data_IF_978134372199
#
_entry.id   IF_978134372199
#
_cell.length_a   1.000
_cell.length_b   1.000
_cell.length_c   1.000
_cell.angle_alpha   90.00
_cell.angle_beta   90.00
_cell.angle_gamma   90.00
#
_symmetry.space_group_name_H-M   'P 1'
#
loop_
_entity.id
_entity.type
_entity.pdbx_description
1 polymer ?
#
# COMPACT_ATOMS: atom_id res chain seq x y z
N UNK A 1 -0.20 14.14 4.65
CA UNK A 1 -0.44 13.69 2.64
C UNK A 1 1.27 13.29 2.06
N UNK A 2 0.63 12.31 1.42
CA UNK A 2 1.83 12.09 0.63
C UNK A 2 1.82 13.19 -0.70
N UNK A 3 2.93 13.07 -1.47
CA UNK A 3 2.96 13.90 -2.33
C UNK A 3 3.64 12.63 -3.76
N UNK A 4 2.51 13.23 -5.07
CA UNK A 4 3.26 12.33 -6.41
C UNK A 4 5.08 12.15 -6.06
N UNK A 5 5.73 13.38 -6.37
CA UNK A 5 7.21 13.35 -6.12
C UNK A 5 7.74 12.39 -4.94
N UNK A 6 7.06 12.44 -3.83
CA UNK A 6 7.60 10.96 -2.64
C UNK A 6 7.48 9.57 -3.19
N UNK A 7 6.21 9.77 -3.79
CA UNK A 7 5.91 8.29 -4.45
C UNK A 7 7.00 8.01 -5.60
N UNK A 8 7.43 8.30 -6.51
CA UNK A 8 8.25 8.63 -7.65
C UNK A 8 9.85 8.41 -7.46
N UNK A 9 10.03 9.17 -6.31
CA UNK A 9 11.11 8.66 -5.67
C UNK A 9 11.56 7.59 -4.99
N UNK A 10 10.76 6.92 -4.52
CA UNK A 10 10.19 5.90 -3.67
C UNK A 10 10.22 4.56 -4.36
N UNK A 11 9.21 4.86 -5.67
CA UNK A 11 9.05 3.37 -5.99
C UNK A 11 9.01 3.76 -7.83
N UNK A 12 9.39 4.86 -8.41
CA UNK A 12 10.07 5.20 -9.66
C UNK A 12 10.54 3.76 -10.57
N UNK A 13 11.73 3.08 -9.78
CA UNK A 13 12.44 2.11 -10.12
C UNK A 13 11.20 0.68 -10.52
N UNK A 14 10.47 1.10 -10.03
CA UNK A 14 8.93 0.06 -10.91
C UNK A 14 8.70 0.01 -12.38
N UNK A 15 8.77 1.41 -12.60
CA UNK A 15 8.03 1.61 -14.07
C UNK A 15 7.08 2.48 -13.54
N UNK A 16 6.98 2.99 -12.02
CA UNK A 16 5.54 3.38 -11.62
C UNK A 16 5.93 5.16 -12.02
N UNK A 17 5.42 5.92 -13.19
CA UNK A 17 5.27 7.56 -13.09
C UNK A 17 4.20 7.87 -12.49
N UNK A 18 4.26 8.39 -11.46
CA UNK A 18 2.78 8.54 -10.67
C UNK A 18 2.58 10.11 -10.95
N UNK A 19 1.28 10.15 -11.46
CA UNK A 19 0.56 11.69 -11.74
C UNK A 19 -0.45 11.69 -10.50
N UNK A 20 -1.41 11.14 -10.23
CA UNK A 20 -2.13 11.32 -9.01
C UNK A 20 -2.70 10.37 -7.90
N UNK A 21 -2.81 10.01 -7.15
CA UNK A 21 -2.93 9.89 -6.21
C UNK A 21 -4.97 9.61 -6.07
N UNK A 22 -5.30 8.62 -6.30
CA UNK A 22 -6.83 8.70 -6.60
C UNK A 22 -7.41 7.43 -5.24
N UNK A 23 -6.91 6.72 -4.10
CA UNK A 23 -7.31 6.57 -3.09
C UNK A 23 -6.29 5.67 -1.99
N UNK A 24 -6.60 5.96 -0.94
CA UNK A 24 -5.65 5.65 0.03
C UNK A 24 -6.60 5.08 1.14
N UNK A 25 -6.04 3.72 1.97
CA UNK A 25 -6.94 2.86 2.70
C UNK A 25 -6.09 2.93 4.60
N UNK A 26 -6.70 2.63 5.20
CA UNK A 26 -6.19 2.73 7.12
C UNK A 26 -4.59 1.91 7.10
N UNK A 27 -4.11 1.18 6.31
CA UNK A 27 -2.77 0.66 6.22
C UNK A 27 -1.87 1.23 5.17
N UNK A 28 -2.15 2.47 4.50
CA UNK A 28 -1.75 3.07 3.90
C UNK A 28 -1.26 2.37 1.97
N UNK A 29 -1.74 1.09 2.09
CA UNK A 29 -2.39 1.02 0.46
C UNK A 29 -2.53 2.46 -0.54
N UNK A 30 -2.02 2.18 -1.40
CA UNK A 30 -2.36 3.26 -2.41
C UNK A 30 -3.39 3.23 -3.94
N UNK A 31 -4.00 3.52 -4.22
CA UNK A 31 -4.48 3.11 -5.72
C UNK A 31 -3.82 4.54 -6.59
N UNK A 32 -2.95 4.45 -7.54
CA UNK A 32 -2.05 5.60 -8.25
C UNK A 32 -2.76 5.65 -9.91
N UNK A 33 -2.93 6.65 -10.16
CA UNK A 33 -2.64 6.98 -11.73
C UNK A 33 -1.44 7.36 -12.14
N UNK A 34 -0.86 6.54 -13.37
CA UNK A 34 0.59 6.78 -13.77
C UNK A 34 -0.17 7.61 -15.26
N UNK A 35 1.17 8.24 -15.97
CA UNK A 35 1.34 9.42 -17.05
C UNK A 35 0.53 8.39 -18.04
N UNK A 36 0.60 7.42 -18.07
CA UNK A 36 -0.15 6.66 -19.68
C UNK A 36 -1.76 6.68 -19.04
N UNK A 37 -2.17 6.98 -17.88
CA UNK A 37 -3.02 6.21 -17.93
C UNK A 37 -3.77 5.32 -17.18
N UNK A 38 -2.49 4.07 -17.32
CA UNK A 38 -3.20 3.07 -15.76
C UNK A 38 -2.93 3.56 -14.61
N UNK A 39 -3.46 2.34 -13.90
CA UNK A 39 -3.48 2.64 -12.53
C UNK A 39 -2.79 1.19 -11.75
N UNK A 40 -2.37 1.66 -10.53
CA UNK A 40 -1.20 0.88 -9.74
C UNK A 40 -1.61 0.54 -8.27
N UNK A 41 -1.82 -0.05 -8.10
CA UNK A 41 -1.78 -0.13 -6.56
C UNK A 41 -0.63 -0.66 -5.87
N UNK A 42 0.03 0.27 -4.56
CA UNK A 42 1.13 0.04 -3.91
C UNK A 42 0.81 -0.73 -2.62
N UNK A 43 1.13 -1.56 -1.96
CA UNK A 43 0.61 -2.19 -1.19
C UNK A 43 2.38 -2.07 -0.03
N UNK A 44 2.35 -1.15 0.84
CA UNK A 44 3.46 -1.06 1.87
C UNK A 44 3.69 -2.54 2.24
N UNK A 45 3.08 -3.28 3.01
CA UNK A 45 2.85 -4.30 3.90
C UNK A 45 3.69 -5.56 3.20
N UNK A 46 3.56 -5.66 1.72
CA UNK A 46 3.58 -6.54 0.82
C UNK A 46 5.17 -5.76 0.29
N UNK A 47 5.42 -4.96 0.14
CA UNK A 47 6.56 -4.19 -0.58
C UNK A 47 6.49 -4.62 -1.96
N UNK A 48 5.37 -4.00 -2.22
CA UNK A 48 4.86 -4.61 -3.61
C UNK A 48 3.92 -3.13 -4.11
N UNK A 49 4.43 -3.00 -5.95
CA UNK A 49 3.35 -2.02 -6.34
C UNK A 49 3.36 -2.29 -7.65
N UNK A 50 2.35 -2.77 -8.39
CA UNK A 50 1.88 -3.22 -9.63
C UNK A 50 0.83 -2.69 -10.05
N UNK A 51 0.64 -3.05 -11.45
CA UNK A 51 -0.57 -2.03 -12.21
C UNK A 51 -2.01 -3.46 -11.98
N UNK A 52 -2.80 -2.35 -11.72
CA UNK A 52 -4.27 -3.19 -11.01
C UNK A 52 -5.42 -3.21 -12.46
N UNK A 53 -5.51 -2.01 -12.98
CA UNK A 53 -6.07 -1.42 -14.72
C UNK A 53 -5.53 -0.70 -15.50
N UNK A 54 -5.62 -1.01 -16.55
CA UNK A 54 -5.53 -0.43 -17.80
C UNK A 54 -5.52 0.83 -17.62
N UNK A 55 -6.87 1.34 -17.71
CA UNK A 55 -7.67 2.00 -18.03
C UNK A 55 -9.14 2.71 -16.74
N UNK A 56 -9.82 3.58 -17.23
CA UNK A 56 -10.71 4.15 -16.22
C UNK A 56 -11.71 3.16 -15.53
N UNK A 57 -12.16 2.60 -17.06
CA UNK A 57 -13.39 1.52 -16.82
C UNK A 57 -13.23 -0.27 -16.20
N UNK A 58 -12.20 -0.51 -16.36
CA UNK A 58 -11.22 -1.35 -15.95
C UNK A 58 -11.09 -1.21 -14.27
N UNK A 59 -10.75 0.16 -13.92
CA UNK A 59 -10.47 0.52 -12.47
C UNK A 59 -12.12 0.50 -12.15
N UNK A 60 -12.62 1.05 -12.69
CA UNK A 60 -14.57 0.82 -11.98
C UNK A 60 -15.08 -0.63 -12.49
N UNK A 61 -14.54 -1.30 -12.96
CA UNK A 61 -15.36 -3.25 -12.80
C UNK A 61 -14.70 -2.96 -11.37
N UNK A 62 -13.41 -3.08 -11.06
CA UNK A 62 -12.91 -3.47 -9.71
C UNK A 62 -13.59 -3.18 -8.41
N UNK A 63 -14.62 -2.12 -8.65
CA UNK A 63 -15.87 -1.44 -7.52
C UNK A 63 -16.58 -2.72 -7.42
N UNK A 64 -16.91 -3.67 -8.67
CA UNK A 64 -17.66 -4.67 -8.50
C UNK A 64 -17.07 -5.55 -7.48
N UNK A 65 -15.82 -5.97 -7.91
CA UNK A 65 -15.26 -7.43 -7.60
C UNK A 65 -15.18 -7.38 -5.97
N UNK A 66 -15.93 -8.25 -5.24
CA UNK A 66 -16.16 -8.62 -4.29
C UNK A 66 -14.50 -8.91 -3.12
N UNK A 67 -13.78 -9.52 -3.89
CA UNK A 67 -12.96 -9.91 -3.62
C UNK A 67 -11.59 -9.45 -3.37
N UNK A 68 -11.90 -8.32 -4.06
CA UNK A 68 -10.71 -6.67 -5.20
C UNK A 68 -11.34 -6.34 -3.54
N UNK A 69 -12.35 -5.44 -3.00
CA UNK A 69 -12.80 -4.79 -2.38
C UNK A 69 -12.55 -5.22 -0.91
N UNK A 70 -12.48 -6.35 -0.62
CA UNK A 70 -12.34 -7.39 1.07
C UNK A 70 -10.80 -6.82 0.80
N UNK A 71 -9.85 -7.28 0.16
CA UNK A 71 -8.68 -6.81 0.05
C UNK A 71 -8.26 -5.86 0.38
N UNK A 72 -8.65 -4.38 -0.72
CA UNK A 72 -8.48 -3.69 -0.51
C UNK A 72 -8.91 -2.73 1.22
N UNK A 73 -10.09 -3.22 1.80
CA UNK A 73 -10.26 -2.39 2.72
C UNK A 73 -9.85 -2.61 3.73
N UNK A 74 -9.46 -4.14 3.88
CA UNK A 74 -8.86 -5.25 4.73
C UNK A 74 -9.75 -5.00 6.29
N UNK A 75 -11.07 -5.34 6.48
CA UNK A 75 -11.74 -4.97 7.65
C UNK A 75 -11.39 -5.67 8.42
N UNK A 76 -10.78 -6.62 8.32
CA UNK A 76 -10.48 -7.66 9.77
C UNK A 76 -9.21 -7.10 10.16
N UNK A 77 -8.20 -6.84 9.19
CA UNK A 77 -7.11 -6.19 9.84
C UNK A 77 -7.11 -4.84 10.63
N UNK A 78 -8.16 -4.11 9.97
CA UNK A 78 -8.24 -2.45 10.36
C UNK A 78 -8.82 -2.80 12.08
N UNK A 79 -10.15 -3.78 12.04
CA UNK A 79 -10.50 -3.82 13.49
C UNK A 79 -9.35 -4.40 13.99
N UNK A 80 -9.13 -5.15 13.30
CA UNK A 80 -7.78 -5.78 14.78
C UNK A 80 -6.45 -4.66 15.48
N UNK A 81 -6.35 -3.51 14.26
CA UNK A 81 -5.49 -2.61 14.10
C UNK A 81 -6.27 -1.20 15.17
N UNK A 82 -7.53 -0.91 15.25
CA UNK A 82 -8.03 -0.52 15.86
C UNK A 82 -8.04 -0.50 17.12
N UNK A 83 -8.34 -1.92 17.51
CA UNK A 83 -8.65 -2.27 18.63
C UNK A 83 -7.16 -2.76 19.60
N UNK A 84 -6.28 -2.41 18.69
CA UNK A 84 -4.66 -3.06 19.58
C UNK A 84 -4.19 -1.57 19.63
N UNK A 85 -4.46 -0.50 18.56
CA UNK A 85 -3.88 0.41 18.98
C UNK A 85 -4.01 2.34 18.93
N UNK A 86 -5.70 1.38 19.78
CA UNK A 86 -6.63 2.80 18.99
C UNK A 86 -6.79 3.23 17.62
N UNK A 87 -7.77 4.58 17.27
CA UNK A 87 -8.04 5.15 15.83
C UNK A 87 -7.01 5.61 15.79
N UNK A 88 -6.73 5.90 13.95
CA UNK A 88 -5.60 6.62 13.78
C UNK A 88 -5.91 8.09 13.96
N UNK A 89 -4.35 8.98 14.33
CA UNK A 89 -4.77 10.06 14.19
C UNK A 89 -4.29 10.77 12.80
N UNK A 90 -4.47 11.77 12.36
CA UNK A 90 -4.58 12.70 11.19
C UNK A 90 -2.93 12.34 10.28
N UNK A 91 -2.98 12.04 9.30
CA UNK A 91 -1.75 11.59 8.77
C UNK A 91 -0.98 10.61 8.75
N UNK A 92 -1.34 9.92 9.87
CA UNK A 92 -0.82 8.15 10.24
C UNK A 92 -2.16 7.08 9.54
N UNK A 93 -1.08 5.89 9.57
CA UNK A 93 -1.40 4.56 9.20
C UNK A 93 -0.88 3.46 10.06
N UNK A 94 -2.01 2.51 10.28
CA UNK A 94 -1.80 1.45 10.59
C UNK A 94 -0.31 0.90 9.62
N UNK A 95 0.67 0.38 10.18
CA UNK A 95 1.46 -0.86 9.41
C UNK A 95 1.91 -1.87 10.47
N UNK A 96 2.78 -3.50 9.48
CA UNK A 96 3.01 -3.96 10.16
C UNK A 96 4.70 -3.40 10.45
N UNK A 97 5.11 -4.04 12.27
CA UNK A 97 6.48 -3.49 11.89
C UNK A 97 7.26 -4.33 11.10
N UNK A 98 6.93 -6.08 11.05
CA UNK A 98 7.72 -6.40 10.28
C UNK A 98 6.60 -7.17 8.95
N UNK A 99 7.19 -6.10 7.62
CA UNK A 99 6.06 -6.56 6.35
C UNK A 99 5.59 -8.02 6.38
N UNK A 100 4.82 -8.18 5.84
CA UNK A 100 4.54 -9.57 5.25
C UNK A 100 5.31 -10.09 4.70
N UNK A 101 5.83 -9.10 3.38
CA UNK A 101 7.10 -9.62 2.50
C UNK A 101 8.08 -10.51 3.22
N UNK A 102 8.38 -10.40 4.42
CA UNK A 102 9.70 -10.52 5.19
C UNK A 102 8.88 -11.28 6.12
N UNK A 103 7.77 -11.99 5.77
CA UNK A 103 7.61 -13.10 6.66
C UNK A 103 6.42 -12.46 8.10
N UNK A 104 6.39 -11.29 8.12
CA UNK A 104 5.32 -10.84 9.21
C UNK A 104 4.44 -11.10 9.27
N UNK A 105 3.33 -11.23 9.95
CA UNK A 105 1.99 -11.50 10.17
C UNK A 105 0.85 -10.41 10.79
N UNK A 106 -0.14 -10.31 10.68
CA UNK A 106 -1.38 -9.64 11.25
C UNK A 106 -1.65 -10.06 12.46
N UNK A 107 -0.76 -9.81 13.38
CA UNK A 107 -1.02 -9.93 15.35
C UNK A 107 -0.57 -8.83 15.79
N UNK A 108 -1.18 -9.04 17.01
CA UNK A 108 -1.02 -7.79 17.77
C UNK A 108 0.58 -7.18 18.23
N UNK A 109 1.42 -7.81 18.24
CA UNK A 109 2.61 -7.75 18.60
C UNK A 109 3.29 -7.31 17.52
N UNK A 110 2.88 -7.78 16.21
CA UNK A 110 3.62 -6.96 14.97
C UNK A 110 2.56 -5.49 14.31
N UNK A 111 1.31 -4.92 14.86
CA UNK A 111 1.27 -3.89 14.33
C UNK A 111 1.61 -2.98 15.54
N UNK A 112 1.84 -1.39 14.54
CA UNK A 112 2.10 -0.12 14.82
C UNK A 112 1.17 0.56 13.68
N UNK A 113 1.57 2.49 14.14
CA UNK A 113 1.55 3.38 13.54
C UNK A 113 2.68 4.32 13.39
N UNK A 114 2.27 4.92 11.89
CA UNK A 114 3.36 5.42 11.26
C UNK A 114 2.69 6.76 10.40
N UNK A 115 3.26 8.01 9.97
CA UNK A 115 3.46 8.82 9.27
C UNK A 115 3.51 8.14 7.47
N UNK A 116 1.98 8.65 7.02
CA UNK A 116 1.94 7.91 5.39
C UNK A 116 3.47 7.87 4.80
N UNK A 117 4.38 9.34 4.91
CA UNK A 117 5.33 9.51 3.80
C UNK A 117 6.45 8.49 4.53
N UNK A 118 6.40 8.22 5.77
CA UNK A 118 7.50 7.75 5.88
C UNK A 118 7.25 6.08 5.28
N UNK A 119 6.14 5.82 5.80
CA UNK A 119 5.73 4.24 5.25
C UNK A 119 6.30 4.12 4.10
N UNK A 120 5.69 4.77 2.99
CA UNK A 120 6.08 4.84 1.64
C UNK A 120 7.48 4.23 1.13
N UNK A 121 7.75 5.85 1.49
CA UNK A 121 9.73 5.48 1.45
C UNK A 121 10.38 4.73 2.11
N UNK A 122 9.86 4.41 3.24
CA UNK A 122 10.74 2.76 3.72
C UNK A 122 9.92 1.61 2.89
N UNK A 123 8.84 1.34 2.75
CA UNK A 123 8.57 0.20 2.06
C UNK A 123 8.95 0.43 0.35
N UNK A 124 9.13 1.79 -0.15
CA UNK A 124 9.84 1.46 -1.33
C UNK A 124 11.58 1.15 -1.47
N UNK A 125 12.45 1.43 -0.02
CA UNK A 125 13.72 1.15 -0.24
C UNK A 125 13.64 -0.08 0.08
N UNK A 126 12.71 -0.70 0.97
CA UNK A 126 12.90 -2.38 1.28
C UNK A 126 12.66 -2.76 0.09
N UNK A 127 11.56 -2.58 -0.82
CA UNK A 127 11.01 -3.18 -1.70
C UNK A 127 12.06 -3.36 -2.84
N UNK A 128 12.88 -2.36 -3.20
CA UNK A 128 13.94 -1.80 -3.99
C UNK A 128 15.59 -2.95 -3.35
N UNK A 129 15.20 -3.10 -2.44
CA UNK A 129 16.45 -3.60 -2.14
C UNK A 129 16.19 -5.20 -1.99
N UNK A 130 15.22 -5.88 -1.62
CA UNK A 130 15.08 -6.91 -1.65
C UNK A 130 14.18 -7.73 -3.16
N UNK A 131 14.44 -6.64 -4.11
CA UNK A 131 13.64 -7.21 -5.81
C UNK A 131 14.95 -8.26 -6.10
N UNK A 132 13.91 -8.90 -6.93
CA UNK A 132 14.50 -10.45 -7.28
C UNK A 132 14.80 -11.84 -6.20
N UNK A 133 14.81 -11.26 -4.64
CA UNK A 133 14.93 -12.35 -3.83
C UNK A 133 13.61 -13.59 -3.70
N UNK A 134 14.04 -14.48 -3.47
CA UNK A 134 12.26 -15.10 -2.99
C UNK A 134 11.74 -14.51 -1.55
N UNK A 135 10.10 -13.87 -2.03
CA UNK A 135 9.44 -13.44 -1.23
C UNK A 135 9.04 -14.83 0.28
N UNK A 136 9.13 -14.72 1.04
CA UNK A 136 8.01 -15.59 2.54
C UNK A 136 7.14 -15.54 2.43
N UNK A 137 6.65 -16.72 1.55
CA UNK A 137 4.85 -17.56 1.71
C UNK A 137 4.33 -17.87 2.85
#
# INVERSE_FOLDING_TARGET
>A
MITVDEINEAWGWVGLQAEEVLGENAFGNLIIRDDEGRYWRLSPQDLRCEPVAEDRAALDALSYNQEFLNDWYMPEQVCLAESTLGPLSAGRKYCLRIPSALGGHYGRDNLATVPLSELIRFAGEGAQQFDGLPQWN
#
